data_IF_497961515135
#
_entry.id   IF_497961515135
#
_cell.length_a   1.000
_cell.length_b   1.000
_cell.length_c   1.000
_cell.angle_alpha   90.00
_cell.angle_beta   90.00
_cell.angle_gamma   90.00
#
_symmetry.space_group_name_H-M   'P 1'
#
loop_
_entity.id
_entity.type
_entity.pdbx_description
1 polymer ?
#
# COMPACT_ATOMS: atom_id res chain seq x y z
N UNK A 1 22.76 -23.61 1.39
CA UNK A 1 21.61 -24.26 1.40
C UNK A 1 20.13 -24.18 1.98
N UNK A 2 19.39 -23.45 1.45
CA UNK A 2 17.87 -22.94 1.46
C UNK A 2 16.66 -24.24 1.62
N UNK A 3 16.31 -24.57 2.41
CA UNK A 3 15.19 -25.12 2.38
C UNK A 3 13.61 -24.38 2.09
N UNK A 4 13.42 -25.58 1.01
CA UNK A 4 12.23 -25.48 0.11
C UNK A 4 10.55 -24.90 0.96
N UNK A 5 9.80 -24.09 0.28
CA UNK A 5 8.94 -23.53 0.88
C UNK A 5 7.94 -25.24 0.87
N UNK A 6 6.57 -25.54 1.54
CA UNK A 6 5.95 -26.37 1.98
C UNK A 6 4.78 -25.41 2.74
N UNK A 7 3.23 -25.13 2.18
CA UNK A 7 2.46 -26.84 1.65
C UNK A 7 1.21 -25.13 0.67
N UNK A 8 0.77 -26.05 -0.46
CA UNK A 8 -0.51 -26.94 -0.49
C UNK A 8 -1.69 -26.11 0.23
N UNK A 9 -2.86 -25.98 -0.02
CA UNK A 9 -3.73 -27.01 -1.43
C UNK A 9 -4.56 -26.28 -2.53
N UNK A 10 -4.63 -27.18 -3.21
CA UNK A 10 -5.68 -27.05 -4.58
C UNK A 10 -7.04 -27.80 -4.21
N UNK A 11 -7.94 -27.25 -4.83
CA UNK A 11 -9.21 -27.59 -5.37
C UNK A 11 -10.57 -27.65 -4.13
N UNK A 12 -11.38 -26.97 -3.89
CA UNK A 12 -12.51 -27.51 -4.89
C UNK A 12 -13.75 -26.36 -5.32
N UNK A 13 -14.77 -26.75 -6.54
CA UNK A 13 -15.75 -25.84 -6.89
C UNK A 13 -17.26 -26.31 -6.00
N UNK A 14 -18.08 -26.14 -5.95
CA UNK A 14 -19.28 -26.39 -5.63
C UNK A 14 -20.33 -26.24 -5.45
N UNK A 15 -21.39 -25.80 -5.09
CA UNK A 15 -22.64 -26.07 -4.34
C UNK A 15 -23.10 -24.56 -3.07
N UNK A 16 -23.89 -24.51 -2.91
CA UNK A 16 -25.20 -24.14 -3.69
C UNK A 16 -26.16 -22.99 -2.90
N UNK A 17 -26.83 -22.23 -4.24
CA UNK A 17 -27.45 -21.27 -3.56
C UNK A 17 -28.66 -22.02 -2.55
N UNK A 18 -28.87 -20.81 -1.93
CA UNK A 18 -30.31 -21.20 -0.93
C UNK A 18 -30.73 -19.53 -0.65
N UNK A 19 -32.24 -19.32 -0.84
CA UNK A 19 -33.18 -18.19 -0.48
C UNK A 19 -33.25 -17.99 0.57
N UNK A 20 -33.37 -16.61 1.16
CA UNK A 20 -34.34 -16.41 2.07
C UNK A 20 -34.83 -14.65 1.93
N UNK A 21 -35.80 -13.90 2.31
CA UNK A 21 -36.29 -13.04 2.29
C UNK A 21 -36.76 -12.86 3.91
N UNK A 22 -36.54 -11.08 4.22
CA UNK A 22 -37.33 -10.45 5.34
C UNK A 22 -36.86 -8.96 5.57
N UNK A 23 -36.97 -8.29 5.68
CA UNK A 23 -38.03 -7.06 6.15
C UNK A 23 -37.80 -6.88 7.00
N UNK A 24 -38.43 -6.09 8.08
CA UNK A 24 -38.33 -4.31 7.88
C UNK A 24 -38.30 -3.44 8.79
N UNK A 25 -38.03 -2.37 8.45
CA UNK A 25 -38.23 -0.81 8.89
C UNK A 25 -37.39 -0.61 10.60
N UNK A 26 -37.57 0.77 10.59
CA UNK A 26 -36.95 1.61 11.89
C UNK A 26 -36.54 2.75 12.19
N UNK A 27 -37.12 3.79 11.44
CA UNK A 27 -36.46 5.13 11.44
C UNK A 27 -37.09 5.89 12.41
N UNK A 28 -36.63 7.39 12.50
CA UNK A 28 -35.64 7.82 13.57
C UNK A 28 -36.18 8.26 14.70
N UNK A 29 -35.49 8.61 15.90
CA UNK A 29 -35.61 9.36 16.50
C UNK A 29 -34.35 10.78 16.88
N UNK A 30 -34.99 11.69 16.63
CA UNK A 30 -34.65 13.03 16.85
C UNK A 30 -34.49 13.78 18.48
N UNK A 31 -33.99 15.35 18.35
CA UNK A 31 -33.72 16.37 18.98
C UNK A 31 -32.98 16.30 20.11
N UNK A 32 -32.16 17.63 20.74
CA UNK A 32 -31.68 17.83 21.83
C UNK A 32 -30.94 19.01 22.09
N UNK A 33 -31.37 20.36 21.88
CA UNK A 33 -30.84 21.66 21.67
C UNK A 33 -29.97 22.00 22.74
N UNK A 34 -29.10 23.03 22.68
CA UNK A 34 -28.91 24.12 23.60
C UNK A 34 -27.47 24.27 23.67
N UNK A 35 -26.47 25.19 22.93
CA UNK A 35 -26.48 26.91 23.16
C UNK A 35 -25.79 27.37 24.52
N UNK A 36 -24.97 28.09 23.95
CA UNK A 36 -24.34 29.02 24.60
C UNK A 36 -23.23 29.41 25.39
N UNK A 37 -22.11 29.96 24.89
CA UNK A 37 -21.32 31.06 25.51
C UNK A 37 -20.41 31.39 26.21
N UNK A 38 -19.23 31.75 26.33
CA UNK A 38 -18.97 33.26 26.53
C UNK A 38 -17.21 33.06 26.21
N UNK A 39 -16.40 34.35 25.63
CA UNK A 39 -15.59 34.46 25.45
C UNK A 39 -14.57 35.38 26.74
N UNK A 40 -13.44 35.24 26.55
CA UNK A 40 -13.15 36.50 27.56
C UNK A 40 -11.25 36.47 27.26
N UNK A 41 -10.31 37.37 26.03
CA UNK A 41 -9.68 37.45 26.13
C UNK A 41 -8.81 38.12 27.07
N UNK A 42 -7.15 38.56 27.59
CA UNK A 42 -6.51 38.85 27.76
C UNK A 42 -5.53 38.69 28.17
N UNK A 43 -4.20 39.51 27.03
CA UNK A 43 -3.55 40.47 26.89
C UNK A 43 -2.17 40.15 28.30
N UNK A 44 -1.17 39.67 27.91
CA UNK A 44 0.28 40.59 27.70
C UNK A 44 1.02 40.93 28.77
N UNK A 45 2.14 41.14 29.29
CA UNK A 45 3.39 41.71 27.92
C UNK A 45 4.58 40.96 28.82
N UNK A 46 5.75 41.38 28.03
CA UNK A 46 7.43 41.50 27.95
C UNK A 46 7.85 41.74 28.92
N UNK A 47 8.95 41.35 28.76
CA UNK A 47 10.45 42.13 28.92
C UNK A 47 11.64 40.74 29.39
N UNK A 48 12.57 40.57 28.85
CA UNK A 48 14.22 41.24 28.65
C UNK A 48 14.57 41.53 30.21
N UNK A 49 15.69 40.68 30.27
CA UNK A 49 17.55 41.46 30.36
C UNK A 49 18.51 40.43 29.82
N UNK A 50 19.06 40.75 29.28
CA UNK A 50 20.30 40.60 29.04
C UNK A 50 21.58 40.50 29.55
N UNK A 51 22.90 39.39 30.02
CA UNK A 51 24.10 39.75 30.16
C UNK A 51 24.62 38.55 30.01
N UNK A 52 25.77 38.61 29.37
CA UNK A 52 27.15 38.38 29.01
C UNK A 52 27.94 38.76 30.43
N UNK A 53 28.98 37.34 30.62
CA UNK A 53 30.14 37.41 31.25
C UNK A 53 31.11 36.29 30.84
N UNK A 54 31.95 37.11 29.88
CA UNK A 54 33.18 36.00 29.39
C UNK A 54 34.22 35.56 30.66
N UNK A 55 34.58 34.77 31.32
CA UNK A 55 35.82 34.45 32.22
C UNK A 55 36.23 33.55 31.35
N UNK A 56 37.95 32.62 30.55
CA UNK A 56 38.50 31.54 29.96
C UNK A 56 39.48 31.61 31.27
N UNK A 57 39.92 30.16 31.28
CA UNK A 57 40.90 30.00 31.76
C UNK A 57 41.06 28.42 32.09
N UNK A 58 41.96 27.81 31.14
CA UNK A 58 43.16 26.52 31.37
C UNK A 58 42.66 25.17 32.51
N UNK A 59 43.13 24.15 32.68
CA UNK A 59 43.57 22.97 32.12
C UNK A 59 43.75 21.85 32.27
N UNK A 60 44.05 20.99 31.29
CA UNK A 60 44.02 19.38 31.34
C UNK A 60 43.97 18.03 32.85
N UNK A 61 43.68 17.26 32.47
CA UNK A 61 44.23 15.84 32.34
C UNK A 61 42.86 15.19 31.83
N UNK A 62 43.49 14.38 30.77
CA UNK A 62 43.37 12.74 30.25
C UNK A 62 42.43 11.84 31.10
N UNK A 63 41.66 11.15 30.53
CA UNK A 63 41.81 9.66 30.80
C UNK A 63 41.03 9.07 29.46
N UNK A 64 41.13 8.00 28.73
CA UNK A 64 41.01 7.32 27.34
C UNK A 64 39.69 6.78 27.42
N UNK A 65 38.41 6.93 26.76
CA UNK A 65 37.59 5.63 26.20
C UNK A 65 37.27 5.75 24.89
N UNK A 66 37.18 4.69 24.07
CA UNK A 66 37.19 4.28 22.99
C UNK A 66 36.22 4.64 21.64
N UNK A 67 36.65 5.04 20.55
CA UNK A 67 35.98 5.32 19.27
C UNK A 67 35.43 4.32 19.46
N UNK A 68 34.00 4.50 19.45
CA UNK A 68 32.90 3.81 18.57
C UNK A 68 31.85 4.32 17.87
N UNK A 69 32.56 5.30 16.79
CA UNK A 69 31.74 5.80 15.89
C UNK A 69 31.09 5.13 15.22
N UNK A 70 30.08 4.51 15.53
CA UNK A 70 29.05 4.23 14.76
C UNK A 70 28.54 5.19 13.74
N UNK A 71 29.27 5.40 13.10
CA UNK A 71 28.71 5.87 11.13
C UNK A 71 27.84 4.59 10.75
N UNK A 72 26.36 4.58 11.71
CA UNK A 72 25.28 4.13 10.59
C UNK A 72 25.20 4.96 9.54
N UNK A 73 25.71 3.78 8.31
CA UNK A 73 25.38 4.13 7.00
C UNK A 73 24.47 3.90 6.94
N UNK A 74 23.43 5.62 7.12
CA UNK A 74 22.31 5.80 6.46
C UNK A 74 22.68 5.21 4.91
N UNK A 75 21.95 4.17 4.33
CA UNK A 75 21.93 3.85 3.41
C UNK A 75 20.96 4.80 2.91
N UNK A 76 21.07 5.83 2.34
CA UNK A 76 20.87 6.52 1.37
C UNK A 76 20.23 6.06 0.57
N UNK A 77 19.21 5.10 0.71
CA UNK A 77 18.47 4.23 -0.16
C UNK A 77 18.21 5.38 -1.53
N UNK A 78 18.80 5.50 -2.79
CA UNK A 78 18.25 6.24 -3.43
C UNK A 78 16.46 5.79 -3.63
N UNK A 79 15.92 7.18 -3.76
CA UNK A 79 14.86 7.18 -3.69
C UNK A 79 13.84 6.32 -4.91
N UNK A 80 13.42 5.01 -4.59
CA UNK A 80 13.26 3.77 -5.46
C UNK A 80 12.03 4.23 -6.12
N UNK A 81 11.77 4.82 -7.41
CA UNK A 81 11.20 5.40 -8.24
C UNK A 81 10.07 4.81 -8.04
N UNK A 82 8.45 6.15 -8.30
CA UNK A 82 7.33 5.53 -7.78
C UNK A 82 6.98 4.63 -8.91
N UNK A 83 6.80 3.46 -8.39
CA UNK A 83 6.22 1.91 -9.18
C UNK A 83 4.74 2.24 -9.65
N UNK A 84 3.61 3.19 -9.42
CA UNK A 84 2.67 3.04 -9.58
C UNK A 84 1.99 4.52 -9.51
N UNK A 85 1.53 5.02 -10.79
CA UNK A 85 0.90 6.43 -10.71
C UNK A 85 -0.49 6.02 -10.34
N UNK A 86 -1.32 7.01 -9.75
CA UNK A 86 -2.74 7.16 -9.20
C UNK A 86 -3.70 7.76 -10.32
N UNK A 87 -2.77 8.74 -11.57
CA UNK A 87 -3.14 9.40 -12.43
C UNK A 87 -2.20 9.05 -13.81
N UNK A 88 -2.78 10.04 -14.28
CA UNK A 88 -2.39 10.22 -16.11
C UNK A 88 -0.86 10.98 -16.48
N UNK A 89 -0.80 11.57 -15.36
CA UNK A 89 0.36 12.74 -15.68
C UNK A 89 1.60 12.66 -14.79
N UNK A 90 1.18 11.80 -13.74
CA UNK A 90 2.56 11.13 -12.77
C UNK A 90 3.39 10.34 -13.69
N UNK A 91 4.36 10.59 -13.15
CA UNK A 91 5.94 9.14 -13.95
C UNK A 91 5.99 7.95 -12.72
N UNK A 92 5.58 7.08 -13.53
CA UNK A 92 5.87 5.87 -12.56
C UNK A 92 7.05 4.68 -13.12
N UNK A 93 7.27 3.82 -12.61
CA UNK A 93 7.79 3.03 -13.29
C UNK A 93 7.17 1.81 -14.10
N UNK A 94 5.80 1.34 -13.51
CA UNK A 94 4.80 0.39 -14.70
C UNK A 94 3.69 1.31 -14.51
N UNK A 95 2.96 1.09 -15.71
CA UNK A 95 1.16 1.40 -16.09
C UNK A 95 1.11 0.57 -16.64
N UNK A 96 -0.20 0.02 -16.84
CA UNK A 96 -1.23 -0.88 -17.07
C UNK A 96 -1.21 -0.57 -18.95
N UNK A 97 -1.31 -1.86 -19.21
CA UNK A 97 -0.56 -1.82 -20.63
C UNK A 97 0.87 -1.47 -21.26
N UNK A 98 1.60 -1.37 -20.61
CA UNK A 98 2.73 -1.88 -20.98
C UNK A 98 3.22 -3.36 -21.53
N UNK A 99 3.94 -3.70 -22.50
CA UNK A 99 4.14 -5.32 -22.94
C UNK A 99 4.47 -5.69 -21.98
N UNK A 100 5.22 -7.08 -21.85
CA UNK A 100 6.04 -8.16 -21.62
C UNK A 100 7.68 -7.40 -21.56
N UNK A 101 7.87 -7.25 -22.57
CA UNK A 101 9.31 -6.78 -23.11
C UNK A 101 9.46 -5.12 -22.61
N UNK A 102 8.08 -4.48 -22.58
CA UNK A 102 8.20 -2.82 -21.46
C UNK A 102 8.73 -3.17 -20.33
N UNK A 103 8.33 -4.36 -20.04
CA UNK A 103 7.96 -4.42 -17.90
C UNK A 103 9.09 -5.11 -18.14
N UNK A 104 10.04 -6.03 -18.72
CA UNK A 104 11.09 -6.27 -18.44
C UNK A 104 12.15 -5.51 -18.64
N UNK A 105 11.92 -4.60 -19.79
CA UNK A 105 12.88 -3.13 -19.74
C UNK A 105 13.06 -2.69 -18.44
N UNK A 106 11.88 -2.17 -18.21
CA UNK A 106 11.75 -1.47 -16.68
C UNK A 106 12.24 -1.97 -15.35
N UNK A 107 11.91 -2.94 -15.31
CA UNK A 107 12.87 -4.30 -14.19
C UNK A 107 14.33 -3.95 -14.29
N UNK A 108 14.91 -3.96 -15.53
CA UNK A 108 16.32 -4.18 -15.92
C UNK A 108 16.98 -2.61 -15.40
N UNK A 109 16.27 -1.67 -16.10
CA UNK A 109 16.79 -0.22 -15.86
C UNK A 109 16.57 0.45 -14.66
N UNK A 110 15.45 -0.06 -13.93
CA UNK A 110 15.20 0.14 -12.00
C UNK A 110 16.15 -0.46 -11.87
N UNK A 111 17.06 -1.72 -11.35
CA UNK A 111 17.77 -2.38 -11.17
C UNK A 111 16.86 -3.75 -10.05
N UNK A 112 15.26 -4.13 -10.35
CA UNK A 112 14.48 -4.73 -9.82
C UNK A 112 14.81 -6.30 -9.99
N UNK A 113 15.25 -7.08 -9.30
CA UNK A 113 15.98 -8.84 -9.17
C UNK A 113 14.34 -9.08 -9.21
N UNK A 114 14.34 -9.70 -10.05
CA UNK A 114 13.12 -10.91 -10.55
C UNK A 114 13.49 -12.34 -9.73
N UNK A 115 12.83 -13.02 -9.11
CA UNK A 115 12.63 -14.15 -8.49
C UNK A 115 11.61 -15.27 -9.09
N UNK A 116 12.09 -16.60 -9.45
CA UNK A 116 11.44 -17.84 -9.55
C UNK A 116 10.17 -18.07 -8.98
N UNK A 117 9.21 -18.04 -9.24
CA UNK A 117 8.12 -18.81 -8.38
C UNK A 117 7.92 -19.85 -8.74
N UNK A 118 8.06 -20.71 -7.52
CA UNK A 118 7.52 -22.14 -7.14
C UNK A 118 6.50 -22.68 -8.29
N UNK A 119 5.56 -21.95 -7.88
CA UNK A 119 4.41 -22.26 -9.70
C UNK A 119 4.61 -21.27 -10.45
N UNK A 120 5.45 -21.22 -11.92
CA UNK A 120 5.65 -20.25 -12.68
C UNK A 120 4.39 -20.05 -13.35
N UNK A 121 3.79 -19.24 -13.55
CA UNK A 121 2.87 -18.29 -14.22
C UNK A 121 3.48 -17.95 -15.43
N UNK A 122 3.23 -18.40 -16.54
CA UNK A 122 3.67 -17.45 -17.70
C UNK A 122 3.20 -15.75 -17.47
N UNK A 123 2.57 -15.38 -16.68
CA UNK A 123 1.67 -14.37 -16.87
C UNK A 123 1.89 -13.52 -15.31
N UNK A 124 2.51 -13.94 -14.55
CA UNK A 124 3.48 -13.37 -13.41
C UNK A 124 5.14 -12.99 -13.63
N UNK A 125 5.33 -12.24 -13.05
CA UNK A 125 6.86 -11.81 -12.92
C UNK A 125 6.98 -11.42 -11.08
N UNK A 126 7.45 -11.86 -10.63
CA UNK A 126 7.54 -11.45 -9.05
C UNK A 126 8.96 -11.30 -8.85
N UNK A 127 9.25 -10.10 -8.01
CA UNK A 127 10.45 -9.82 -7.49
C UNK A 127 10.95 -10.22 -6.25
N UNK A 128 12.27 -9.72 -5.68
CA UNK A 128 12.64 -9.99 -4.26
C UNK A 128 11.99 -9.40 -2.96
N UNK A 129 11.28 -7.91 -3.99
CA UNK A 129 11.28 -7.14 -3.00
C UNK A 129 9.66 -6.82 -2.42
N UNK A 130 9.14 -7.92 -2.88
CA UNK A 130 8.11 -8.66 -2.77
C UNK A 130 6.80 -7.73 -3.64
N UNK A 131 7.37 -7.15 -5.10
CA UNK A 131 6.44 -6.89 -5.85
C UNK A 131 6.33 -7.72 -7.15
N UNK A 132 4.55 -8.21 -7.24
CA UNK A 132 3.98 -9.04 -8.46
C UNK A 132 3.22 -8.20 -9.54
N UNK A 133 4.12 -8.49 -10.40
CA UNK A 133 3.18 -7.79 -12.03
C UNK A 133 2.72 -9.16 -12.50
N UNK A 134 1.70 -8.63 -13.09
CA UNK A 134 0.77 -9.70 -13.35
C UNK A 134 0.16 -9.18 -14.87
N UNK A 135 -0.18 -10.29 -15.92
CA UNK A 135 -0.70 -9.88 -17.44
C UNK A 135 -1.93 -10.78 -17.33
N UNK A 136 -2.48 -9.57 -18.55
CA UNK A 136 -3.87 -10.61 -19.07
C UNK A 136 -3.59 -11.67 -19.61
N UNK A 137 -4.45 -12.35 -19.29
CA UNK A 137 -4.82 -13.69 -19.86
C UNK A 137 -4.94 -13.76 -21.44
N UNK A 138 -3.98 -14.30 -21.95
CA UNK A 138 -4.02 -14.56 -23.96
C UNK A 138 -3.61 -13.18 -24.12
N UNK A 139 -3.09 -11.92 -23.35
CA UNK A 139 -2.21 -11.10 -24.11
C UNK A 139 -0.85 -10.88 -23.39
N UNK A 140 -0.28 -10.31 -23.87
CA UNK A 140 1.04 -9.82 -23.34
C UNK A 140 1.46 -8.38 -22.74
N UNK A 141 0.12 -7.95 -22.30
CA UNK A 141 -0.20 -6.27 -21.76
C UNK A 141 0.19 -6.41 -20.22
N UNK A 142 0.44 -5.95 -19.12
CA UNK A 142 0.66 -5.66 -17.83
C UNK A 142 -0.55 -5.13 -17.58
N UNK A 143 -1.67 -5.56 -16.85
CA UNK A 143 -2.51 -5.14 -15.94
C UNK A 143 -3.23 -5.30 -14.32
N UNK A 144 -1.85 -5.82 -13.63
CA UNK A 144 -2.13 -5.37 -12.21
C UNK A 144 -0.30 -5.55 -11.60
N UNK A 145 -0.39 -4.85 -10.67
CA UNK A 145 0.99 -5.19 -9.63
C UNK A 145 0.25 -4.81 -7.88
N UNK A 146 0.49 -5.94 -7.19
CA UNK A 146 1.30 -5.88 -6.13
C UNK A 146 1.91 -5.75 -5.73
N UNK A 147 2.03 -4.80 -4.40
CA UNK A 147 3.19 -4.23 -3.21
C UNK A 147 2.75 -5.18 -2.00
N UNK A 148 3.66 -5.87 -2.02
CA UNK A 148 3.53 -7.08 -0.77
C UNK A 148 4.60 -6.85 0.40
N UNK A 149 4.49 -7.46 1.52
CA UNK A 149 5.89 -7.28 2.19
C UNK A 149 7.30 -8.00 1.41
N UNK A 150 8.12 -7.04 1.19
CA UNK A 150 9.38 -8.08 1.41
C UNK A 150 10.03 -8.86 2.62
N UNK A 151 9.50 -9.06 3.85
CA UNK A 151 9.79 -9.37 5.25
C UNK A 151 8.67 -10.51 5.62
N UNK A 152 9.06 -11.67 6.00
CA UNK A 152 8.24 -12.30 6.65
C UNK A 152 7.43 -12.42 7.89
N UNK A 153 8.70 -11.28 8.54
CA UNK A 153 8.47 -11.31 10.32
C UNK A 153 8.08 -9.82 10.29
N UNK A 154 7.76 -9.09 9.81
CA UNK A 154 7.36 -7.32 9.43
C UNK A 154 6.69 -6.75 8.71
N UNK A 155 6.00 -6.24 8.46
CA UNK A 155 5.58 -5.64 7.70
C UNK A 155 5.81 -4.01 7.02
N UNK A 156 6.92 -4.50 6.04
CA UNK A 156 7.46 -4.21 5.34
C UNK A 156 7.57 -4.23 4.02
N UNK A 157 7.62 -2.74 3.40
CA UNK A 157 8.31 -2.56 1.90
C UNK A 157 8.86 -1.37 1.26
N UNK A 158 9.66 -1.63 0.90
CA UNK A 158 10.52 -0.17 -0.04
C UNK A 158 9.47 0.52 -0.52
N UNK A 159 8.60 0.26 -1.08
CA UNK A 159 7.55 1.27 -1.82
C UNK A 159 6.53 1.75 -0.95
N UNK A 160 5.81 2.76 -1.38
CA UNK A 160 5.09 3.70 -0.93
C UNK A 160 3.92 4.19 -2.46
N UNK A 161 2.73 3.98 -1.84
CA UNK A 161 2.06 4.49 -2.97
C UNK A 161 2.45 6.04 -3.54
N UNK A 162 1.74 6.29 -4.54
CA UNK A 162 2.26 8.29 -4.78
C UNK A 162 1.37 8.79 -3.52
N UNK A 163 0.35 8.91 -3.05
CA UNK A 163 0.12 9.18 -1.87
C UNK A 163 0.89 8.92 -0.61
N UNK A 164 1.73 8.47 -0.85
CA UNK A 164 2.58 7.79 0.87
C UNK A 164 1.84 7.18 1.38
N UNK A 165 1.62 5.94 1.16
CA UNK A 165 1.04 5.05 2.12
C UNK A 165 2.00 3.77 1.94
N UNK A 166 1.80 3.08 2.88
CA UNK A 166 2.73 1.98 3.03
C UNK A 166 2.14 0.78 3.44
N UNK A 167 2.92 -0.43 3.02
CA UNK A 167 2.79 -1.52 4.18
C UNK A 167 3.25 -1.53 5.55
N UNK A 168 2.30 -1.61 6.54
CA UNK A 168 1.86 -1.63 7.75
C UNK A 168 1.99 -0.58 8.44
N UNK A 169 1.07 0.67 7.47
CA UNK A 169 0.43 1.47 7.99
C UNK A 169 -0.98 1.18 8.65
N UNK A 170 -1.67 1.67 9.57
CA UNK A 170 -2.72 2.09 10.19
C UNK A 170 -3.67 1.94 9.19
N UNK A 171 -4.86 1.48 9.29
CA UNK A 171 -6.10 2.15 8.85
C UNK A 171 -6.38 3.57 8.98
N UNK A 172 -5.99 4.15 9.67
CA UNK A 172 -6.33 5.44 10.17
C UNK A 172 -5.39 6.27 9.36
N UNK A 173 -4.22 6.17 8.77
CA UNK A 173 -3.49 6.61 7.97
C UNK A 173 -4.43 6.10 6.05
N UNK A 174 -4.69 4.76 6.24
CA UNK A 174 -5.66 4.79 4.59
C UNK A 174 -6.67 5.71 4.43
N UNK A 175 -7.47 6.11 5.63
CA UNK A 175 -8.71 7.17 5.48
C UNK A 175 -8.55 8.36 5.43
N UNK A 176 -7.00 8.54 6.10
CA UNK A 176 -6.62 9.93 5.74
C UNK A 176 -6.15 10.30 4.32
N UNK A 177 -5.35 9.20 3.57
CA UNK A 177 -5.24 9.92 2.23
C UNK A 177 -6.21 9.45 1.36
N UNK A 178 -6.60 8.56 1.35
CA UNK A 178 -7.67 8.27 0.12
C UNK A 178 -9.03 8.34 0.47
N UNK A 179 -9.78 8.75 1.84
CA UNK A 179 -10.86 8.98 2.27
C UNK A 179 -11.73 7.47 2.38
N UNK A 180 -13.43 7.78 2.41
CA UNK A 180 -13.95 6.48 2.93
C UNK A 180 -14.24 5.42 1.33
N UNK A 181 -14.02 4.32 1.66
CA UNK A 181 -13.49 3.15 0.28
C UNK A 181 -14.81 3.43 -0.62
N UNK A 182 -15.15 3.34 -2.00
CA UNK A 182 -16.51 2.48 -2.69
C UNK A 182 -16.67 1.59 -2.32
N UNK A 183 -15.98 0.55 -2.10
CA UNK A 183 -16.07 -0.70 -1.54
C UNK A 183 -15.38 -1.40 -0.56
N UNK A 184 -16.20 -2.20 0.44
CA UNK A 184 -15.46 -2.72 1.26
C UNK A 184 -15.93 -4.54 1.05
N UNK A 185 -14.90 -5.80 0.71
CA UNK A 185 -15.39 -6.62 0.85
C UNK A 185 -14.09 -7.29 1.90
N UNK A 186 -15.01 -8.34 2.85
CA UNK A 186 -13.83 -9.35 3.54
C UNK A 186 -13.21 -10.39 2.70
N UNK A 187 -12.31 -10.94 2.75
CA UNK A 187 -11.19 -11.83 2.50
C UNK A 187 -10.40 -12.66 3.53
N UNK A 188 -9.65 -13.57 2.97
CA UNK A 188 -8.93 -14.75 3.78
C UNK A 188 -9.79 -15.93 4.60
N UNK A 189 -9.44 -16.35 5.19
CA UNK A 189 -10.53 -17.70 5.90
C UNK A 189 -8.92 -17.78 7.23
N UNK A 190 -10.14 -18.20 7.72
CA UNK A 190 -9.15 -18.70 9.51
C UNK A 190 -8.05 -19.24 9.55
N UNK A 191 -7.11 -19.91 8.44
CA UNK A 191 -5.97 -20.62 8.38
C UNK A 191 -4.78 -19.49 7.54
N UNK A 192 -5.69 -18.92 6.63
CA UNK A 192 -4.77 -18.22 5.99
C UNK A 192 -4.71 -16.29 6.54
N UNK A 193 -5.63 -16.38 7.62
CA UNK A 193 -5.60 -14.74 8.04
C UNK A 193 -6.88 -14.23 7.56
N UNK A 194 -7.58 -13.27 8.19
CA UNK A 194 -8.78 -12.58 8.02
C UNK A 194 -8.30 -11.38 7.58
N UNK A 195 -9.07 -10.73 6.69
CA UNK A 195 -8.81 -9.26 6.42
C UNK A 195 -9.60 -8.73 5.69
N UNK A 196 -10.56 -7.31 5.50
CA UNK A 196 -10.71 -6.58 5.13
C UNK A 196 -9.66 -5.78 3.50
N UNK A 197 -10.50 -5.86 2.43
CA UNK A 197 -10.15 -5.29 1.23
C UNK A 197 -10.84 -3.62 1.37
N UNK A 198 -10.22 -2.91 1.06
CA UNK A 198 -10.83 -1.42 0.40
C UNK A 198 -10.80 -1.20 -1.09
N UNK A 199 -11.56 -0.62 -1.81
CA UNK A 199 -11.29 -0.57 -3.01
C UNK A 199 -11.90 1.18 -3.15
N UNK A 200 -10.78 1.64 -4.30
CA UNK A 200 -11.16 2.80 -4.40
C UNK A 200 -10.53 2.73 -6.18
N UNK A 201 -12.05 3.76 -6.61
CA UNK A 201 -11.70 3.84 -8.02
C UNK A 201 -10.73 4.77 -8.45
N UNK A 202 -9.35 4.94 -9.43
CA UNK A 202 -7.84 5.33 -9.72
C UNK A 202 -8.53 6.27 -11.18
N UNK A 203 -8.35 7.39 -10.90
CA UNK A 203 -8.85 8.56 -12.45
C UNK A 203 -7.82 8.45 -13.69
N UNK A 204 -7.83 6.48 -14.05
CA UNK A 204 -6.64 6.82 -15.18
C UNK A 204 -7.33 6.35 -16.44
N UNK A 205 -6.38 6.86 -17.53
CA UNK A 205 -7.28 6.54 -18.83
C UNK A 205 -6.59 5.48 -19.14
N UNK A 206 -7.56 4.21 -19.69
CA UNK A 206 -7.63 3.05 -20.11
C UNK A 206 -7.88 3.09 -22.18
N UNK A 207 -8.07 3.92 -22.30
CA UNK A 207 -8.85 4.06 -23.35
C UNK A 207 -7.67 3.11 -24.52
N UNK A 208 -6.54 3.21 -24.82
CA UNK A 208 -5.55 2.51 -25.33
C UNK A 208 -5.33 1.19 -25.27
N UNK A 209 -5.37 0.85 -24.24
CA UNK A 209 -5.31 -0.58 -23.38
C UNK A 209 -6.62 -1.28 -23.37
N UNK A 210 -7.90 -0.50 -23.78
CA UNK A 210 -9.14 -1.26 -23.95
C UNK A 210 -9.45 -1.43 -25.74
N UNK A 211 -8.41 -1.13 -26.31
CA UNK A 211 -8.16 -0.95 -28.13
C UNK A 211 -8.00 -2.52 -28.23
N UNK A 212 -6.61 -3.07 -27.65
CA UNK A 212 -6.09 -4.39 -28.05
C UNK A 212 -6.93 -5.57 -27.07
N UNK A 213 -7.73 -4.81 -25.73
CA UNK A 213 -8.17 -5.90 -25.24
C UNK A 213 -10.04 -6.46 -26.29
N UNK A 214 -10.45 -7.41 -26.67
CA UNK A 214 -11.26 -7.73 -27.40
C UNK A 214 -12.42 -7.65 -26.64
N UNK A 215 -12.59 -7.58 -25.16
CA UNK A 215 -14.03 -7.99 -23.88
C UNK A 215 -15.28 -6.52 -24.45
N UNK A 216 -16.39 -7.40 -24.52
CA UNK A 216 -17.35 -7.04 -24.99
C UNK A 216 -18.52 -5.96 -23.94
N UNK A 217 -17.75 -5.95 -22.35
CA UNK A 217 -18.48 -5.18 -22.00
C UNK A 217 -17.65 -3.75 -21.48
N UNK A 218 -17.91 -2.34 -21.83
CA UNK A 218 -17.32 -1.24 -20.80
C UNK A 218 -17.68 -0.45 -20.22
N UNK A 219 -19.04 -0.68 -19.67
CA UNK A 219 -19.33 0.11 -18.49
C UNK A 219 -18.24 0.04 -17.35
N UNK A 220 -18.16 -1.24 -17.15
CA UNK A 220 -17.15 -1.01 -15.41
C UNK A 220 -15.85 -0.88 -15.76
N UNK A 221 -15.35 -0.61 -16.66
CA UNK A 221 -13.61 -0.23 -17.08
C UNK A 221 -13.30 0.86 -16.18
N UNK A 222 -12.33 0.47 -15.76
CA UNK A 222 -10.74 1.42 -15.05
C UNK A 222 -10.22 0.63 -14.23
N UNK A 223 -9.29 1.56 -13.58
CA UNK A 223 -8.72 0.63 -12.26
C UNK A 223 -8.80 1.39 -11.11
N UNK A 224 -8.78 0.11 -10.17
CA UNK A 224 -8.80 0.61 -8.59
C UNK A 224 -7.71 0.40 -7.74
N UNK A 225 -7.66 1.11 -6.87
CA UNK A 225 -6.57 0.80 -6.11
C UNK A 225 -7.54 -0.42 -4.52
N UNK A 226 -6.66 -1.33 -4.67
CA UNK A 226 -7.37 -2.27 -3.54
C UNK A 226 -5.88 -2.41 -2.18
N UNK A 227 -6.64 -2.26 -1.21
CA UNK A 227 -5.82 -2.06 0.49
C UNK A 227 -6.72 -2.87 1.09
N UNK A 228 -5.47 -4.27 0.99
CA UNK A 228 -5.80 -5.10 2.17
C UNK A 228 -5.48 -5.01 3.42
N UNK A 229 -6.04 -4.83 4.58
CA UNK A 229 -6.26 -4.16 6.07
C UNK A 229 -6.33 -5.97 6.46
N UNK A 230 -5.02 -6.34 7.29
CA UNK A 230 -5.58 -7.69 8.43
C UNK A 230 -6.50 -7.29 9.50
N UNK A 231 -7.29 -7.95 9.46
CA UNK A 231 -8.21 -8.27 11.05
C UNK A 231 -8.01 -9.73 11.76
N UNK A 232 -6.41 -10.12 11.57
CA UNK A 232 -5.92 -11.27 12.01
C UNK A 232 -5.10 -10.61 13.27
N UNK A 233 -5.63 -11.29 14.72
CA UNK A 233 -5.33 -10.75 16.01
C UNK A 233 -4.06 -11.09 16.07
N UNK A 234 -3.23 -9.92 17.20
CA UNK A 234 -1.63 -9.38 17.15
C UNK A 234 -1.21 -8.03 16.47
N UNK A 235 -0.36 -7.98 16.39
CA UNK A 235 0.75 -7.03 15.89
C UNK A 235 0.25 -6.44 14.58
N UNK A 236 -0.41 -7.18 13.76
CA UNK A 236 -0.46 -6.62 12.76
C UNK A 236 -2.09 -6.22 12.49
N UNK A 237 -2.89 -6.55 13.46
CA UNK A 237 -4.35 -5.99 13.68
C UNK A 237 -4.75 -4.57 13.09
N UNK A 238 -5.46 -4.49 12.07
CA UNK A 238 -5.62 -3.12 11.54
C UNK A 238 -4.58 -2.30 10.76
N UNK A 239 -3.58 -3.39 10.14
CA UNK A 239 -2.63 -2.71 9.32
C UNK A 239 -2.76 -3.07 7.75
N UNK A 240 -2.24 -2.22 6.99
CA UNK A 240 -1.88 -2.50 5.50
C UNK A 240 -1.37 -3.53 5.56
N UNK A 241 -1.31 -4.82 4.65
CA UNK A 241 -0.65 -5.78 4.58
C UNK A 241 -0.22 -5.93 2.73
N UNK A 242 -0.59 -5.50 1.87
CA UNK A 242 -0.93 -5.51 0.38
C UNK A 242 -2.11 -4.45 0.04
N UNK A 243 -0.84 -3.35 -0.88
CA UNK A 243 -1.32 -2.44 -2.17
C UNK A 243 -1.86 -2.97 -3.11
N UNK A 244 -3.01 -3.16 -4.04
CA UNK A 244 -2.65 -3.43 -5.17
C UNK A 244 -3.24 -2.42 -6.36
N UNK A 245 -2.54 -2.77 -7.63
CA UNK A 245 -3.74 -1.77 -8.43
C UNK A 245 -3.70 -2.61 -9.49
N UNK A 246 -4.80 -2.36 -10.02
CA UNK A 246 -5.38 -3.75 -10.87
C UNK A 246 -6.67 -2.84 -12.44
N UNK A 247 -6.57 -3.50 -13.47
CA UNK A 247 -7.52 -3.08 -14.17
C UNK A 247 -9.11 -4.07 -14.06
N UNK A 248 -9.92 -3.15 -13.33
CA UNK A 248 -11.36 -3.95 -13.26
C UNK A 248 -12.18 -4.40 -14.58
N UNK A 249 -11.55 -5.59 -14.32
CA UNK A 249 -12.26 -6.32 -15.52
C UNK A 249 -13.21 -7.34 -14.99
N UNK A 250 -14.90 -6.96 -14.95
CA UNK A 250 -15.90 -8.14 -14.67
C UNK A 250 -15.18 -9.41 -14.89
N UNK A 251 -14.89 -9.96 -13.41
CA UNK A 251 -15.18 -11.21 -13.62
C UNK A 251 -16.49 -11.69 -13.86
#
# INVERSE_FOLDING_TARGET
>A
MKFRKLCFISLSALLIFTWGCNAANGAPVSSGTGSAVKNSSSDSVSSLDSSSVSSNASKSAVTADSSSNSTTASSTSEEKGLLFAEDDHTKAIFHIGMTSEQVKKALAENQMQTVENRDPSPNRISTDHGIDLLFTLGTDLFDKISIESDSDTQLHSSYKTQKGLKIGDAVETVRKLYGEPVEQAKYGDNLNGQGVAYYYDIPINLDNYYKVQTVKNKSDRGVYLRINISQSKGNNYNKVVTIIYAEKANN
#
